data_IF_092379102436
#
_entry.id   IF_092379102436
#
_cell.length_a   1.000
_cell.length_b   1.000
_cell.length_c   1.000
_cell.angle_alpha   90.00
_cell.angle_beta   90.00
_cell.angle_gamma   90.00
#
_symmetry.space_group_name_H-M   'P 1'
#
loop_
_entity.id
_entity.type
_entity.pdbx_description
1 polymer ?
#
# COMPACT_ATOMS: atom_id res chain seq x y z
N UNK A 1 21.41 -12.78 8.27
CA UNK A 1 20.58 -11.33 8.44
C UNK A 1 19.84 -11.74 9.35
N UNK A 2 20.44 -10.34 11.03
CA UNK A 2 20.19 -9.92 12.12
C UNK A 2 18.11 -9.23 12.03
N UNK A 3 17.51 -9.34 12.15
CA UNK A 3 15.96 -8.69 11.89
C UNK A 3 16.30 -7.54 12.84
N UNK A 4 16.75 -7.56 14.16
CA UNK A 4 17.16 -6.42 14.92
C UNK A 4 18.21 -5.41 14.95
N UNK A 5 19.31 -5.76 13.95
CA UNK A 5 19.96 -4.82 13.46
C UNK A 5 19.22 -3.83 12.43
N UNK A 6 18.29 -4.41 11.82
CA UNK A 6 17.59 -3.85 10.64
C UNK A 6 16.87 -2.98 10.89
N UNK A 7 16.23 -3.26 12.23
CA UNK A 7 15.29 -2.34 12.50
C UNK A 7 15.67 -0.98 13.33
N UNK A 8 17.14 -2.13 14.10
CA UNK A 8 17.71 -0.47 14.79
C UNK A 8 18.32 0.74 14.00
N UNK A 9 19.16 0.28 12.30
CA UNK A 9 19.72 0.93 11.37
C UNK A 9 18.50 1.76 10.73
N UNK A 10 17.44 1.18 10.48
CA UNK A 10 16.21 1.97 10.05
C UNK A 10 16.00 2.96 11.27
N UNK A 11 15.93 2.64 12.51
CA UNK A 11 15.70 3.80 13.84
C UNK A 11 16.22 4.84 13.98
N UNK A 12 17.91 4.15 13.44
CA UNK A 12 18.94 5.55 13.80
C UNK A 12 18.81 6.28 12.73
N UNK A 13 18.57 5.27 11.35
CA UNK A 13 19.06 6.43 10.28
C UNK A 13 17.47 7.80 10.27
N UNK A 14 16.62 7.20 10.40
CA UNK A 14 14.89 8.13 10.57
C UNK A 14 15.90 9.34 11.59
N UNK A 15 15.96 8.80 12.82
CA UNK A 15 16.57 10.15 13.84
C UNK A 15 17.61 10.91 13.48
N UNK A 16 18.79 10.04 12.63
CA UNK A 16 19.71 10.75 12.41
C UNK A 16 20.18 11.89 11.12
N UNK A 17 19.06 11.61 10.41
CA UNK A 17 18.45 12.35 8.98
C UNK A 17 17.48 13.49 9.45
N UNK A 18 16.56 13.26 11.18
CA UNK A 18 16.04 14.70 11.64
C UNK A 18 16.91 15.21 12.02
N UNK A 19 18.14 15.23 12.61
CA UNK A 19 19.13 15.84 13.40
C UNK A 19 19.58 16.80 12.40
N UNK A 20 20.26 16.02 11.39
CA UNK A 20 21.22 16.42 10.06
C UNK A 20 20.37 17.05 9.14
N UNK A 21 19.33 17.04 9.30
CA UNK A 21 18.53 18.18 8.19
C UNK A 21 17.98 19.43 9.34
N UNK A 22 17.67 19.10 11.08
CA UNK A 22 17.81 20.44 11.30
C UNK A 22 19.07 21.23 11.58
N UNK A 23 19.94 20.73 11.34
CA UNK A 23 21.37 21.27 11.66
C UNK A 23 21.78 21.95 10.36
N UNK A 24 21.46 21.52 9.60
CA UNK A 24 21.89 22.39 8.19
C UNK A 24 20.67 23.68 7.94
N UNK A 25 20.04 23.97 9.12
CA UNK A 25 18.58 24.27 8.67
C UNK A 25 17.60 23.89 7.61
N UNK A 26 17.22 22.91 7.21
CA UNK A 26 16.49 22.11 6.61
C UNK A 26 15.27 21.96 7.51
N UNK A 27 14.25 20.90 7.00
CA UNK A 27 13.17 20.12 7.78
C UNK A 27 13.63 19.27 7.99
N UNK A 28 13.99 19.05 9.68
CA UNK A 28 14.35 17.61 9.73
C UNK A 28 12.69 16.56 9.44
N UNK A 29 11.60 17.00 9.68
CA UNK A 29 10.49 16.37 8.98
C UNK A 29 10.58 15.07 7.33
N UNK A 30 10.98 16.49 6.51
CA UNK A 30 11.31 15.96 5.28
C UNK A 30 12.09 14.73 5.42
N UNK A 31 13.03 15.44 6.00
CA UNK A 31 14.65 14.99 5.77
C UNK A 31 14.05 12.93 6.08
N UNK A 32 13.44 12.77 7.28
CA UNK A 32 12.85 11.68 7.67
C UNK A 32 12.26 11.13 6.46
N UNK A 33 10.95 11.83 5.95
CA UNK A 33 10.29 11.20 4.90
C UNK A 33 11.06 10.89 3.39
N UNK A 34 11.92 11.59 3.22
CA UNK A 34 13.28 11.06 2.36
C UNK A 34 13.99 9.99 2.08
N UNK A 35 14.06 10.04 3.61
CA UNK A 35 14.88 8.38 4.39
C UNK A 35 14.28 7.40 4.16
N UNK A 36 12.54 7.88 4.68
CA UNK A 36 11.61 6.65 4.42
C UNK A 36 11.16 5.74 3.42
N UNK A 37 11.30 6.68 2.23
CA UNK A 37 11.16 6.36 0.73
C UNK A 37 12.44 5.86 0.36
N UNK A 38 13.72 5.95 0.50
CA UNK A 38 14.87 5.54 0.36
C UNK A 38 14.93 3.95 0.91
N UNK A 39 14.63 4.37 2.31
CA UNK A 39 14.61 2.58 3.17
C UNK A 39 13.09 1.80 2.09
N UNK A 40 12.26 2.22 1.96
CA UNK A 40 10.95 1.49 1.92
C UNK A 40 11.28 1.20 0.46
N UNK A 41 11.60 1.65 -0.45
CA UNK A 41 12.09 1.33 -1.65
C UNK A 41 13.17 0.50 -1.96
N UNK A 42 14.29 1.01 -1.99
CA UNK A 42 15.75 0.30 -1.73
C UNK A 42 16.14 -0.63 -1.10
N UNK A 43 16.03 -0.40 0.16
CA UNK A 43 16.31 -0.75 1.70
C UNK A 43 15.92 -2.60 1.66
N UNK A 44 14.74 -2.43 1.49
CA UNK A 44 13.35 -3.27 0.95
C UNK A 44 13.15 -4.82 -0.01
N UNK A 45 13.74 -3.84 -1.06
CA UNK A 45 13.81 -5.35 -2.36
C UNK A 45 15.76 -5.27 -2.18
N UNK A 46 16.03 -4.85 -1.99
CA UNK A 46 17.61 -4.99 -2.99
C UNK A 46 18.86 -5.08 -1.32
N UNK A 47 18.68 -4.93 -0.20
CA UNK A 47 19.22 -5.63 0.99
C UNK A 47 18.24 -6.24 1.89
N UNK A 48 17.24 -6.74 1.90
CA UNK A 48 16.35 -7.35 3.40
C UNK A 48 15.71 -9.06 2.33
N UNK A 49 16.17 -9.98 3.14
CA UNK A 49 15.26 -11.05 3.01
C UNK A 49 13.63 -10.88 3.26
N UNK A 50 12.89 -11.34 2.43
CA UNK A 50 11.40 -11.08 2.50
C UNK A 50 10.80 -11.44 3.72
N UNK A 51 11.49 -12.01 5.05
CA UNK A 51 11.03 -12.36 6.38
C UNK A 51 11.63 -11.32 7.55
N UNK A 52 12.89 -10.21 7.21
CA UNK A 52 12.93 -9.49 7.40
C UNK A 52 12.34 -8.37 7.18
N UNK A 53 11.93 -7.87 5.58
CA UNK A 53 10.86 -6.97 5.52
C UNK A 53 9.88 -6.98 6.46
N UNK A 54 9.06 -8.21 6.26
CA UNK A 54 7.92 -8.23 6.97
C UNK A 54 7.97 -7.99 8.76
N UNK A 55 9.13 -8.20 8.95
CA UNK A 55 9.44 -7.64 10.83
C UNK A 55 9.68 -6.43 10.66
N UNK A 56 10.44 -5.71 10.10
CA UNK A 56 10.47 -4.25 10.07
C UNK A 56 9.52 -3.27 9.80
N UNK A 57 8.32 -4.08 8.44
CA UNK A 57 7.39 -3.71 8.45
C UNK A 57 6.38 -3.25 9.70
N UNK A 58 5.77 -4.53 10.81
CA UNK A 58 5.22 -4.73 11.75
C UNK A 58 5.83 -3.97 12.96
N UNK A 59 6.90 -3.89 12.94
CA UNK A 59 7.89 -3.02 13.82
C UNK A 59 7.03 -1.51 13.25
N UNK A 60 7.66 -0.79 12.47
CA UNK A 60 7.06 0.32 11.54
C UNK A 60 5.55 0.60 11.88
N UNK A 61 4.61 -0.34 12.17
CA UNK A 61 3.05 -0.18 11.88
C UNK A 61 3.01 -0.11 13.36
N UNK A 62 3.45 -1.26 14.32
CA UNK A 62 3.50 -0.96 15.76
C UNK A 62 3.65 0.26 16.28
N UNK A 63 4.91 0.88 15.76
CA UNK A 63 5.45 2.13 16.35
C UNK A 63 4.82 3.34 15.91
N UNK A 64 3.74 3.00 14.82
CA UNK A 64 2.99 4.36 14.21
C UNK A 64 1.59 4.22 14.85
N UNK A 65 1.42 2.94 15.07
CA UNK A 65 0.12 2.97 15.60
C UNK A 65 -0.12 3.14 17.49
N UNK A 66 1.61 3.18 18.09
CA UNK A 66 1.41 3.33 19.64
C UNK A 66 1.44 4.85 19.35
N UNK A 67 2.37 5.34 18.52
CA UNK A 67 2.48 7.06 18.72
C UNK A 67 1.61 8.26 18.09
N UNK A 68 0.73 7.45 17.70
CA UNK A 68 -0.72 7.92 16.91
C UNK A 68 -1.18 7.66 18.66
N UNK A 69 -1.99 6.77 18.80
CA UNK A 69 -2.20 6.49 20.16
C UNK A 69 -2.27 7.21 21.59
N UNK A 70 -1.19 7.78 21.42
CA UNK A 70 -0.24 9.09 22.42
C UNK A 70 -0.60 10.07 22.14
N UNK A 71 -0.49 10.36 21.00
CA UNK A 71 -0.72 11.44 20.07
C UNK A 71 -2.43 12.07 20.36
N UNK A 72 -3.43 11.00 20.19
CA UNK A 72 -4.97 11.05 20.38
C UNK A 72 -5.41 11.06 22.01
N UNK A 73 -4.69 10.41 22.76
CA UNK A 73 -4.89 10.68 24.27
C UNK A 73 -4.47 12.05 24.58
N UNK A 74 -3.10 12.36 24.14
CA UNK A 74 -2.62 13.65 24.65
C UNK A 74 -3.72 15.12 24.13
N UNK A 75 -4.39 14.78 23.01
CA UNK A 75 -5.31 16.03 22.49
C UNK A 75 -6.67 15.97 23.28
N UNK A 76 -7.10 14.11 23.49
CA UNK A 76 -8.08 14.02 24.34
C UNK A 76 -8.33 15.00 25.65
N UNK A 77 -7.30 14.81 26.22
CA UNK A 77 -6.96 15.49 27.59
C UNK A 77 -6.83 16.64 27.45
N UNK A 78 -6.72 18.04 26.26
CA UNK A 78 -6.55 19.01 26.02
C UNK A 78 -7.86 19.52 25.61
N UNK A 79 -8.44 18.99 25.70
CA UNK A 79 -10.13 19.38 24.90
C UNK A 79 -10.84 20.18 26.63
N UNK A 80 -11.35 20.89 26.35
CA UNK A 80 -12.56 21.81 27.10
C UNK A 80 -13.80 21.80 26.66
N UNK A 81 -14.96 20.80 26.78
CA UNK A 81 -16.04 20.42 26.35
C UNK A 81 -16.75 22.43 26.50
N UNK A 82 -16.51 22.74 27.72
CA UNK A 82 -17.53 24.40 27.40
C UNK A 82 -16.64 25.46 26.11
N UNK A 83 -15.77 25.30 25.62
CA UNK A 83 -14.88 25.71 25.17
C UNK A 83 -15.35 25.26 23.47
N UNK A 84 -14.85 24.21 23.48
CA UNK A 84 -15.38 23.36 22.24
C UNK A 84 -16.95 23.54 21.95
N UNK A 85 -17.74 23.68 22.85
CA UNK A 85 -18.94 23.92 22.18
C UNK A 85 -19.04 25.41 21.83
N UNK A 86 -18.79 26.48 22.25
CA UNK A 86 -18.34 27.92 22.64
C UNK A 86 -17.49 28.23 21.07
N UNK A 87 -16.83 27.26 20.31
CA UNK A 87 -16.30 27.54 19.42
C UNK A 87 -16.85 26.85 18.04
N UNK A 88 -17.85 26.42 18.19
CA UNK A 88 -18.69 25.00 17.33
C UNK A 88 -19.01 25.66 15.95
N UNK A 89 -19.30 27.24 15.72
CA UNK A 89 -20.19 27.65 14.76
C UNK A 89 -18.46 27.69 13.86
N UNK A 90 -17.35 27.75 14.49
CA UNK A 90 -15.92 28.25 14.15
C UNK A 90 -15.24 26.69 13.73
N UNK A 91 -15.88 25.73 14.57
CA UNK A 91 -15.36 24.26 14.07
C UNK A 91 -16.18 24.11 12.69
N UNK A 92 -17.37 24.42 12.65
CA UNK A 92 -18.03 23.96 11.32
C UNK A 92 -17.67 24.48 10.11
N UNK A 93 -17.37 26.18 10.08
CA UNK A 93 -16.68 26.95 8.83
C UNK A 93 -15.35 26.53 8.75
N UNK A 94 -14.76 25.54 9.41
CA UNK A 94 -13.52 25.24 9.65
C UNK A 94 -13.42 24.06 8.50
N UNK A 95 -14.26 22.97 9.03
CA UNK A 95 -14.97 21.70 8.50
C UNK A 95 -14.76 22.14 6.81
N UNK A 96 -16.17 22.96 6.82
CA UNK A 96 -16.38 23.49 5.19
C UNK A 96 -15.06 23.93 4.30
N UNK A 97 -14.51 24.67 5.12
CA UNK A 97 -13.52 25.42 4.61
C UNK A 97 -12.27 24.21 4.12
N UNK A 98 -12.12 23.32 4.61
CA UNK A 98 -11.32 22.29 4.56
C UNK A 98 -11.84 21.21 3.29
N UNK A 99 -12.98 20.97 3.39
CA UNK A 99 -13.61 20.40 2.62
C UNK A 99 -13.66 20.69 1.17
N UNK A 100 -14.18 22.04 1.06
CA UNK A 100 -14.01 22.56 -0.37
C UNK A 100 -12.77 23.20 -0.94
N UNK A 101 -11.24 23.66 0.18
CA UNK A 101 -10.45 23.98 -0.15
C UNK A 101 -9.70 22.33 -1.29
N UNK A 102 -9.77 20.79 -0.20
CA UNK A 102 -9.49 19.87 -0.89
C UNK A 102 -10.38 19.25 -2.22
N UNK A 103 -11.96 20.09 -2.24
CA UNK A 103 -12.15 19.54 -3.25
C UNK A 103 -11.74 19.91 -4.91
N UNK A 104 -11.18 21.17 -4.53
CA UNK A 104 -11.04 22.08 -5.16
C UNK A 104 -9.30 21.69 -5.95
N UNK A 105 -8.82 21.44 -4.62
CA UNK A 105 -7.04 20.75 -5.15
C UNK A 105 -7.23 19.72 -5.21
N UNK A 106 -8.04 18.59 -5.37
CA UNK A 106 -8.55 17.53 -6.07
C UNK A 106 -8.79 17.38 -7.34
N UNK A 107 -9.84 18.18 -7.88
CA UNK A 107 -10.09 18.55 -9.32
C UNK A 107 -9.12 19.18 -9.99
N UNK A 108 -8.28 20.27 -9.64
CA UNK A 108 -6.84 21.16 -10.21
C UNK A 108 -6.34 19.62 -10.43
N UNK A 109 -5.83 19.20 -9.42
CA UNK A 109 -4.58 17.67 -8.99
C UNK A 109 -5.07 16.94 -10.29
N UNK A 110 -6.45 16.27 -10.16
CA UNK A 110 -6.80 14.82 -11.11
C UNK A 110 -6.72 15.47 -12.49
N UNK A 111 -7.77 16.73 -12.74
CA UNK A 111 -7.14 17.50 -14.21
C UNK A 111 -6.08 17.44 -14.90
N UNK A 112 -4.81 18.20 -13.77
CA UNK A 112 -4.05 18.20 -14.35
C UNK A 112 -2.89 17.01 -14.37
N UNK A 113 -2.81 15.56 -13.59
CA UNK A 113 -2.37 14.58 -13.98
C UNK A 113 -3.33 14.02 -15.75
N UNK A 114 -4.44 14.11 -15.37
CA UNK A 114 -5.07 13.55 -16.70
C UNK A 114 -4.41 14.09 -17.82
N UNK A 115 -4.34 15.37 -18.36
CA UNK A 115 -3.40 15.94 -19.27
C UNK A 115 -2.63 15.46 -19.07
N UNK A 116 -1.35 15.35 -18.33
CA UNK A 116 0.01 15.47 -18.09
C UNK A 116 0.39 14.12 -18.03
N UNK A 117 0.09 13.28 -17.55
CA UNK A 117 0.38 12.19 -16.97
C UNK A 117 -0.72 10.38 -17.44
N UNK A 118 -1.90 11.68 -18.20
CA UNK A 118 -2.39 10.27 -18.76
C UNK A 118 -3.10 9.19 -17.21
N UNK A 119 -3.52 9.76 -16.59
CA UNK A 119 -3.49 9.15 -15.08
C UNK A 119 -5.26 7.93 -15.26
N UNK A 120 -5.99 8.83 -16.26
CA UNK A 120 -7.92 8.27 -16.44
C UNK A 120 -8.21 8.54 -15.23
N UNK A 121 -8.07 9.47 -14.55
CA UNK A 121 -8.80 9.15 -12.91
C UNK A 121 -10.28 10.22 -12.97
N UNK A 122 -11.06 9.42 -13.01
CA UNK A 122 -12.42 9.58 -13.15
C UNK A 122 -13.37 10.08 -12.28
N UNK A 123 -14.21 10.23 -12.34
CA UNK A 123 -14.75 11.72 -11.35
C UNK A 123 -15.34 11.09 -10.31
N UNK A 124 -15.50 9.60 -10.50
CA UNK A 124 -16.26 8.75 -9.33
C UNK A 124 -14.62 8.37 -8.73
N UNK A 125 -13.47 7.75 -8.97
CA UNK A 125 -12.42 8.40 -8.20
C UNK A 125 -11.45 9.97 -7.78
N UNK A 126 -12.08 10.48 -8.20
CA UNK A 126 -11.95 12.05 -7.86
C UNK A 126 -12.72 12.00 -6.06
N UNK A 127 -13.92 11.68 -6.12
CA UNK A 127 -14.48 11.69 -5.21
C UNK A 127 -14.34 10.60 -4.25
N UNK A 128 -13.81 9.93 -4.42
CA UNK A 128 -12.95 9.18 -3.24
C UNK A 128 -11.81 9.65 -2.97
N UNK A 129 -11.19 10.04 -3.85
CA UNK A 129 -9.77 10.68 -3.26
C UNK A 129 -9.96 11.75 -2.42
N UNK A 130 -11.39 12.36 -2.89
CA UNK A 130 -11.64 14.09 -1.59
C UNK A 130 -12.00 13.12 -0.56
N UNK A 131 -13.31 12.43 -0.39
CA UNK A 131 -13.81 11.76 0.83
C UNK A 131 -12.85 10.61 1.56
N UNK A 132 -11.86 10.28 1.31
CA UNK A 132 -10.94 8.91 1.74
C UNK A 132 -9.82 9.87 2.73
N UNK A 133 -9.70 11.13 2.89
CA UNK A 133 -8.30 11.33 3.20
C UNK A 133 -8.90 11.44 4.60
N UNK A 134 -8.55 10.59 5.53
CA UNK A 134 -8.53 11.02 6.94
C UNK A 134 -7.41 11.55 7.37
N UNK A 135 -7.87 12.63 8.88
CA UNK A 135 -7.38 13.87 9.30
C UNK A 135 -6.38 12.60 9.96
N UNK A 136 -4.77 12.84 10.08
CA UNK A 136 -3.72 12.13 11.01
C UNK A 136 -3.60 12.90 12.43
N UNK A 137 -2.90 12.12 12.82
CA UNK A 137 -2.24 12.81 14.07
C UNK A 137 -1.24 13.52 13.83
N UNK A 138 -0.77 13.67 12.83
CA UNK A 138 0.12 15.04 12.51
C UNK A 138 -0.61 16.43 12.28
N UNK A 139 -1.70 16.91 12.29
CA UNK A 139 -2.19 17.66 12.64
C UNK A 139 -2.44 18.32 14.10
N UNK A 140 -2.85 16.84 15.01
CA UNK A 140 -2.74 17.10 16.06
C UNK A 140 -1.98 17.30 16.86
N UNK A 141 -0.61 16.99 16.58
CA UNK A 141 0.93 17.02 16.94
C UNK A 141 1.09 18.50 16.59
N UNK A 142 0.86 19.40 15.56
CA UNK A 142 1.18 20.44 15.03
C UNK A 142 0.37 21.50 16.30
N UNK A 143 -0.80 21.58 16.45
CA UNK A 143 -2.10 22.22 17.27
C UNK A 143 -1.01 22.15 18.39
N UNK A 144 -1.10 21.03 19.52
CA UNK A 144 0.01 20.78 20.13
C UNK A 144 1.03 21.74 20.58
N UNK A 145 1.58 21.34 19.96
CA UNK A 145 3.10 22.32 19.41
C UNK A 145 2.86 23.58 19.72
N UNK A 146 1.60 24.30 19.49
CA UNK A 146 1.32 25.86 19.62
C UNK A 146 1.83 26.26 21.07
N UNK A 147 2.62 27.66 21.17
CA UNK A 147 3.25 28.01 21.98
C UNK A 147 2.07 28.78 22.92
N UNK A 148 2.08 28.82 23.94
CA UNK A 148 1.65 29.13 25.33
C UNK A 148 1.08 30.44 25.51
N UNK A 149 1.83 30.96 24.87
CA UNK A 149 2.20 32.56 24.89
C UNK A 149 0.76 33.06 23.98
N UNK A 150 0.36 32.00 22.85
CA UNK A 150 -0.67 32.88 22.20
C UNK A 150 -1.83 32.59 23.03
N UNK A 151 -3.04 33.69 22.64
CA UNK A 151 -4.21 34.00 23.89
C UNK A 151 -5.16 33.02 23.46
N UNK A 152 -4.65 32.54 21.94
CA UNK A 152 -5.95 31.98 21.27
C UNK A 152 -5.89 30.08 21.15
N UNK A 153 -5.00 30.06 21.57
CA UNK A 153 -4.41 28.45 21.91
C UNK A 153 -5.04 27.30 21.64
N UNK A 154 -6.15 27.51 22.92
CA UNK A 154 -7.11 26.87 23.30
C UNK A 154 -8.69 26.86 21.96
N UNK A 155 -8.55 27.69 21.15
CA UNK A 155 -9.64 27.90 20.37
C UNK A 155 -8.89 27.02 18.92
N UNK A 156 -7.59 27.01 18.85
CA UNK A 156 -6.81 26.57 17.74
C UNK A 156 -6.76 24.84 17.96
N UNK A 157 -6.57 24.23 19.31
CA UNK A 157 -6.71 23.31 19.71
C UNK A 157 -8.27 22.69 19.51
N UNK A 158 -9.34 23.77 20.06
CA UNK A 158 -10.48 22.76 19.18
C UNK A 158 -10.79 23.06 18.20
N UNK A 159 -10.55 23.94 17.28
CA UNK A 159 -10.91 23.98 15.68
C UNK A 159 -10.29 22.52 15.53
N UNK A 160 -9.61 22.25 15.47
CA UNK A 160 -7.83 21.15 14.93
C UNK A 160 -8.85 19.70 15.42
N UNK A 161 -9.38 19.84 16.86
CA UNK A 161 -9.93 18.74 17.08
C UNK A 161 -10.94 18.24 16.63
N UNK A 162 -11.76 19.23 16.88
CA UNK A 162 -13.45 19.18 15.66
C UNK A 162 -13.21 19.44 14.47
N UNK A 163 -12.24 18.93 13.58
CA UNK A 163 -12.13 18.51 12.30
C UNK A 163 -11.73 17.30 12.42
N UNK A 164 -10.54 17.03 13.11
CA UNK A 164 -9.85 15.66 12.57
C UNK A 164 -11.13 14.76 13.74
N UNK A 165 -11.92 15.10 14.81
CA UNK A 165 -12.87 14.45 15.25
C UNK A 165 -14.03 13.89 13.73
N UNK A 166 -14.73 15.17 13.32
CA UNK A 166 -15.39 14.84 12.46
C UNK A 166 -14.98 13.86 11.02
N UNK A 167 -13.38 14.49 10.87
CA UNK A 167 -13.29 13.03 9.58
C UNK A 167 -12.72 11.58 9.99
N UNK A 168 -12.46 11.61 11.26
CA UNK A 168 -12.70 9.95 11.66
C UNK A 168 -14.10 9.72 11.71
N UNK A 169 -14.95 10.29 12.12
CA UNK A 169 -16.19 9.75 12.75
C UNK A 169 -16.93 9.70 11.41
N UNK A 170 -17.14 10.65 10.67
CA UNK A 170 -18.19 11.45 9.27
C UNK A 170 -17.34 10.17 8.62
N UNK A 171 -15.97 10.95 7.70
CA UNK A 171 -15.36 10.77 6.75
C UNK A 171 -14.95 8.97 6.46
N UNK A 172 -14.29 8.45 7.96
CA UNK A 172 -13.87 7.33 7.99
C UNK A 172 -14.93 5.93 8.14
N UNK A 173 -16.14 6.21 9.09
CA UNK A 173 -16.91 5.48 8.80
C UNK A 173 -17.75 5.82 7.58
N UNK A 174 -17.77 6.17 6.93
CA UNK A 174 -19.00 6.82 5.24
C UNK A 174 -17.89 5.85 4.26
N UNK A 175 -16.62 6.36 4.13
CA UNK A 175 -15.90 5.82 3.26
C UNK A 175 -16.24 4.64 2.66
N UNK A 176 -16.16 3.54 3.57
CA UNK A 176 -16.50 1.87 3.03
C UNK A 176 -17.59 1.81 2.39
N UNK A 177 -18.86 2.45 2.95
CA UNK A 177 -20.37 2.89 2.27
C UNK A 177 -20.22 3.58 0.70
N UNK A 178 -19.31 4.96 0.90
CA UNK A 178 -19.45 5.80 -0.35
C UNK A 178 -18.78 4.66 -1.16
N UNK A 179 -17.26 4.14 -1.41
CA UNK A 179 -17.28 3.04 -1.84
C UNK A 179 -17.47 1.81 -2.64
N UNK A 180 -19.00 1.44 -1.89
CA UNK A 180 -19.74 0.94 -2.18
C UNK A 180 -20.95 0.93 -3.06
N UNK A 181 -21.06 2.48 -2.96
CA UNK A 181 -22.10 3.01 -3.70
C UNK A 181 -22.03 3.62 -4.96
N UNK A 182 -20.56 3.73 -5.50
CA UNK A 182 -19.75 4.29 -6.42
C UNK A 182 -19.56 3.20 -7.30
N UNK A 183 -19.93 1.67 -6.73
CA UNK A 183 -19.08 0.25 -7.61
C UNK A 183 -17.60 0.31 -7.53
N UNK A 184 -16.53 1.25 -6.93
CA UNK A 184 -15.04 1.30 -7.14
C UNK A 184 -14.78 0.00 -6.16
N UNK A 185 -15.76 -0.70 -5.26
CA UNK A 185 -15.34 -1.99 -4.99
C UNK A 185 -15.94 -3.28 -5.98
N UNK A 186 -16.44 -2.61 -6.84
CA UNK A 186 -17.16 -3.81 -7.78
C UNK A 186 -17.25 -4.80 -8.10
N UNK A 187 -15.16 -5.26 -8.79
CA UNK A 187 -14.83 -6.71 -8.37
C UNK A 187 -13.23 -6.77 -7.54
N UNK A 188 -13.14 -6.62 -6.43
CA UNK A 188 -12.15 -6.29 -5.78
C UNK A 188 -12.13 -7.85 -5.15
N UNK A 189 -13.60 -8.42 -4.63
CA UNK A 189 -13.75 -9.80 -4.05
C UNK A 189 -13.86 -10.70 -5.08
N UNK A 190 -14.17 -10.44 -6.37
CA UNK A 190 -14.18 -11.73 -7.42
C UNK A 190 -12.86 -11.57 -8.03
N UNK A 191 -12.25 -10.96 -7.87
CA UNK A 191 -10.73 -10.64 -8.35
C UNK A 191 -9.70 -11.07 -7.26
N UNK A 192 -10.37 -11.25 -6.02
CA UNK A 192 -9.33 -11.80 -4.99
C UNK A 192 -9.89 -13.63 -5.62
N UNK A 193 -11.05 -13.97 -5.29
CA UNK A 193 -11.22 -15.11 -5.39
C UNK A 193 -11.09 -15.74 -6.58
N UNK A 194 -10.99 -14.89 -7.78
CA UNK A 194 -10.11 -15.65 -8.85
C UNK A 194 -8.54 -16.03 -8.71
N UNK A 195 -7.80 -14.80 -8.01
CA UNK A 195 -6.17 -14.96 -7.75
C UNK A 195 -5.99 -15.92 -6.74
N UNK A 196 -7.15 -16.87 -5.64
CA UNK A 196 -6.92 -17.51 -5.03
C UNK A 196 -6.95 -18.78 -5.74
N UNK A 197 -8.61 -18.60 -6.55
CA UNK A 197 -7.91 -19.91 -7.34
C UNK A 197 -6.95 -20.19 -7.95
N UNK A 198 -6.63 -19.52 -8.60
CA UNK A 198 -5.03 -19.30 -9.05
C UNK A 198 -4.07 -19.77 -9.01
N UNK A 199 -3.97 -19.18 -7.37
CA UNK A 199 -2.70 -19.34 -6.54
C UNK A 199 -3.05 -21.62 -6.22
N UNK A 200 -4.29 -21.72 -6.17
CA UNK A 200 -4.41 -22.70 -5.46
C UNK A 200 -4.24 -23.96 -7.05
N UNK A 201 -4.81 -23.53 -8.30
CA UNK A 201 -4.13 -24.19 -8.92
C UNK A 201 -2.88 -24.28 -9.26
N UNK A 202 -1.99 -23.39 -8.99
CA UNK A 202 -0.26 -23.63 -9.50
C UNK A 202 -0.11 -24.23 -8.25
N UNK A 203 -0.32 -24.48 -6.82
CA UNK A 203 -0.03 -25.08 -6.23
C UNK A 203 -0.36 -26.48 -6.75
N UNK A 204 -1.73 -27.27 -6.58
CA UNK A 204 -2.22 -28.03 -7.19
C UNK A 204 -0.89 -29.07 -8.26
N UNK A 205 -1.19 -27.80 -9.31
CA UNK A 205 0.03 -27.94 -10.56
C UNK A 205 1.23 -28.77 -10.29
N UNK A 206 2.03 -27.72 -8.91
CA UNK A 206 3.26 -28.48 -8.20
C UNK A 206 3.37 -29.40 -7.83
N UNK A 207 2.67 -29.42 -6.65
CA UNK A 207 2.55 -31.06 -6.08
C UNK A 207 2.13 -31.88 -7.09
N UNK A 208 1.03 -32.02 -7.73
CA UNK A 208 1.12 -32.86 -9.24
C UNK A 208 2.39 -33.07 -9.83
N UNK A 209 2.88 -32.31 -10.60
CA UNK A 209 3.94 -32.56 -11.42
C UNK A 209 5.51 -33.13 -10.13
N UNK A 210 5.43 -32.51 -8.56
CA UNK A 210 6.23 -33.50 -7.80
C UNK A 210 6.59 -34.35 -7.73
N UNK A 211 4.52 -34.77 -7.36
CA UNK A 211 4.03 -36.68 -7.41
C UNK A 211 4.68 -37.32 -8.98
N UNK A 212 4.18 -36.85 -10.12
CA UNK A 212 4.46 -37.29 -11.16
C UNK A 212 6.39 -37.60 -11.00
N UNK A 213 7.17 -36.62 -11.12
CA UNK A 213 8.71 -36.98 -10.81
C UNK A 213 9.61 -37.58 -10.01
N UNK A 214 8.81 -37.75 -8.59
CA UNK A 214 9.24 -39.01 -8.23
C UNK A 214 9.14 -40.31 -8.25
N UNK A 215 9.95 -41.31 -8.45
CA UNK A 215 10.30 -42.67 -8.66
C UNK A 215 9.76 -42.71 -6.87
N UNK A 216 9.10 -43.79 -6.97
CA UNK A 216 8.29 -44.36 -5.95
C UNK A 216 9.41 -44.11 -4.55
N UNK A 217 9.05 -43.90 -3.34
CA UNK A 217 9.77 -43.83 -2.18
C UNK A 217 9.79 -45.06 -1.94
N UNK A 218 10.68 -45.93 -1.77
CA UNK A 218 10.91 -47.44 -1.07
C UNK A 218 10.32 -47.56 0.29
N UNK A 219 9.80 -46.62 1.03
CA UNK A 219 9.20 -46.59 2.52
C UNK A 219 7.87 -46.27 2.20
N UNK A 220 7.16 -45.59 1.12
CA UNK A 220 5.79 -45.57 0.93
C UNK A 220 5.02 -46.45 0.45
N UNK A 221 3.80 -46.55 1.25
CA UNK A 221 3.04 -47.68 0.04
C UNK A 221 2.28 -46.83 -1.05
N UNK A 222 2.71 -47.82 -2.00
CA UNK A 222 1.65 -47.66 -3.22
C UNK A 222 0.25 -47.20 -3.48
N UNK A 223 -0.49 -48.12 -2.17
CA UNK A 223 -1.60 -47.27 -2.81
C UNK A 223 -1.91 -45.99 -1.97
N UNK A 224 -1.52 -45.53 -1.05
CA UNK A 224 -1.41 -44.26 -0.17
C UNK A 224 -0.97 -43.48 -1.27
N UNK A 225 -0.11 -43.46 -2.20
CA UNK A 225 0.85 -42.93 -3.16
C UNK A 225 -0.21 -42.64 -4.39
N UNK A 226 -1.05 -43.67 -4.83
CA UNK A 226 -2.26 -43.43 -5.67
C UNK A 226 -3.38 -42.33 -4.82
N UNK A 227 -3.27 -43.07 -3.46
CA UNK A 227 -4.71 -42.00 -3.36
C UNK A 227 -4.35 -40.52 -2.91
N UNK A 228 -3.52 -40.21 -2.84
CA UNK A 228 -3.00 -38.71 -3.05
C UNK A 228 -2.89 -37.87 -4.47
N UNK A 229 -2.30 -38.83 -5.11
CA UNK A 229 -2.46 -38.18 -6.48
C UNK A 229 -3.83 -38.34 -7.18
N UNK A 230 -4.80 -38.83 -6.71
CA UNK A 230 -5.70 -39.01 -7.16
C UNK A 230 -6.82 -37.98 -6.56
N UNK A 231 -6.11 -37.36 -4.99
CA UNK A 231 -7.20 -36.52 -4.65
C UNK A 231 -6.55 -35.65 -4.82
N UNK A 232 -5.15 -35.08 -5.53
CA UNK A 232 -4.83 -33.59 -6.48
C UNK A 232 -5.67 -33.45 -7.21
N UNK A 233 -5.51 -34.78 -8.28
CA UNK A 233 -6.35 -34.57 -9.52
C UNK A 233 -6.94 -34.16 -9.56
N UNK A 234 -8.36 -34.52 -8.37
CA UNK A 234 -9.58 -34.47 -8.34
C UNK A 234 -9.63 -32.70 -7.98
N UNK A 235 -8.65 -32.13 -7.46
CA UNK A 235 -8.84 -31.01 -6.65
C UNK A 235 -8.57 -30.37 -7.79
N UNK A 236 -7.60 -30.45 -8.18
CA UNK A 236 -7.00 -29.47 -9.40
C UNK A 236 -8.08 -29.17 -10.45
N UNK A 237 -8.92 -30.07 -10.62
CA UNK A 237 -9.63 -30.26 -12.37
C UNK A 237 -11.19 -29.60 -11.50
N UNK A 238 -10.97 -29.74 -9.92
CA UNK A 238 -12.36 -28.86 -9.31
C UNK A 238 -11.72 -27.50 -9.48
N UNK A 239 -11.14 -26.90 -9.21
CA UNK A 239 -10.56 -25.35 -9.23
C UNK A 239 -10.18 -24.97 -10.97
N UNK A 240 -9.90 -25.80 -11.46
CA UNK A 240 -10.11 -25.52 -12.73
C UNK A 240 -11.18 -25.22 -13.54
N UNK A 241 -12.21 -25.98 -13.30
CA UNK A 241 -13.74 -25.90 -13.60
C UNK A 241 -14.39 -24.76 -12.97
N UNK A 242 -14.27 -24.11 -12.07
CA UNK A 242 -14.10 -22.93 -11.10
C UNK A 242 -14.16 -21.88 -12.02
N UNK A 243 -12.46 -21.73 -12.27
CA UNK A 243 -11.75 -20.63 -13.08
C UNK A 243 -12.50 -20.78 -14.30
N UNK A 244 -12.82 -21.27 -15.08
CA UNK A 244 -13.40 -21.55 -16.37
C UNK A 244 -14.97 -21.19 -16.33
N UNK A 245 -15.60 -21.63 -15.23
CA UNK A 245 -17.56 -20.84 -15.23
C UNK A 245 -16.70 -19.24 -14.65
N UNK A 246 -16.04 -18.69 -13.95
CA UNK A 246 -15.44 -17.27 -13.75
C UNK A 246 -15.38 -16.51 -14.91
N UNK A 247 -14.27 -17.17 -15.68
CA UNK A 247 -14.00 -16.71 -16.79
C UNK A 247 -14.82 -16.62 -18.22
N UNK A 248 -15.72 -17.29 -18.01
CA UNK A 248 -17.09 -17.53 -19.20
C UNK A 248 -18.41 -16.75 -18.75
N UNK A 249 -18.50 -16.26 -17.10
CA UNK A 249 -19.43 -15.42 -16.55
C UNK A 249 -18.76 -13.81 -17.11
N UNK A 250 -17.46 -13.56 -17.15
CA UNK A 250 -16.65 -12.55 -16.80
C UNK A 250 -15.29 -12.15 -17.62
N UNK A 251 -15.27 -12.34 -18.84
CA UNK A 251 -14.00 -12.18 -19.57
C UNK A 251 -12.77 -11.66 -19.38
N UNK A 252 -13.27 -10.19 -18.89
CA UNK A 252 -12.26 -9.37 -18.73
C UNK A 252 -11.36 -9.59 -17.01
N UNK A 253 -11.84 -10.86 -16.08
CA UNK A 253 -10.96 -11.26 -15.48
C UNK A 253 -9.34 -12.18 -15.61
N UNK A 254 -9.84 -12.18 -17.41
CA UNK A 254 -8.52 -12.93 -17.77
C UNK A 254 -7.92 -11.96 -17.82
N UNK A 255 -7.72 -10.39 -17.85
CA UNK A 255 -6.55 -9.55 -17.89
C UNK A 255 -5.86 -9.53 -16.42
N UNK A 256 -6.89 -9.82 -15.74
CA UNK A 256 -6.09 -10.20 -14.01
C UNK A 256 -4.83 -11.29 -14.30
N UNK A 257 -4.86 -12.39 -15.04
CA UNK A 257 -4.17 -13.30 -14.98
C UNK A 257 -2.71 -12.60 -15.76
N UNK A 258 -3.01 -12.36 -17.13
CA UNK A 258 -2.01 -11.78 -17.40
C UNK A 258 -0.94 -10.61 -16.51
N UNK A 259 -1.86 -10.28 -16.01
CA UNK A 259 -1.19 -8.85 -15.25
C UNK A 259 -0.83 -9.41 -14.22
N UNK A 260 -0.89 -10.63 -13.68
CA UNK A 260 -0.56 -11.11 -12.50
C UNK A 260 0.85 -12.13 -12.77
N UNK A 261 0.47 -12.81 -14.06
CA UNK A 261 1.91 -13.49 -14.49
C UNK A 261 3.10 -12.49 -15.15
N UNK A 262 2.40 -11.21 -15.83
CA UNK A 262 3.78 -9.98 -16.01
C UNK A 262 4.30 -9.51 -14.95
N UNK A 263 3.64 -9.50 -14.13
CA UNK A 263 3.97 -8.96 -12.68
C UNK A 263 4.76 -9.80 -11.74
N UNK A 264 4.53 -10.97 -11.95
CA UNK A 264 5.50 -12.23 -11.41
C UNK A 264 6.44 -12.65 -12.31
N UNK A 265 6.70 -12.09 -13.44
CA UNK A 265 7.67 -12.50 -14.18
C UNK A 265 8.94 -11.19 -14.08
N UNK A 266 8.64 -10.34 -14.20
CA UNK A 266 9.23 -8.97 -13.06
C UNK A 266 9.76 -9.14 -12.23
N UNK A 267 8.56 -9.08 -11.09
CA UNK A 267 9.41 -9.62 -9.70
C UNK A 267 10.76 -11.03 -9.85
N UNK A 268 10.53 -12.48 -10.60
CA UNK A 268 11.44 -12.85 -10.76
C UNK A 268 12.98 -12.11 -11.55
N UNK A 269 12.48 -11.92 -12.21
CA UNK A 269 13.28 -11.05 -13.02
C UNK A 269 14.12 -9.54 -12.35
N UNK A 270 14.03 -9.07 -11.58
CA UNK A 270 14.51 -8.04 -10.57
C UNK A 270 14.80 -8.75 -9.53
N UNK A 271 14.58 -9.98 -8.51
CA UNK A 271 15.31 -10.64 -7.70
C UNK A 271 16.22 -11.26 -8.06
N UNK A 272 16.44 -11.91 -9.91
CA UNK A 272 17.65 -12.15 -10.51
C UNK A 272 18.80 -11.45 -10.48
N UNK A 273 18.34 -10.17 -10.70
CA UNK A 273 19.26 -9.21 -10.66
C UNK A 273 20.17 -8.98 -9.33
N UNK A 274 18.89 -8.32 -8.71
CA UNK A 274 19.78 -8.34 -7.07
C UNK A 274 20.66 -9.05 -6.43
N UNK A 275 20.14 -10.53 -6.34
CA UNK A 275 21.21 -11.67 -5.97
C UNK A 275 22.38 -11.95 -7.36
N UNK A 276 22.13 -11.19 -8.53
CA UNK A 276 23.94 -10.82 -9.27
C UNK A 276 24.41 -9.87 -8.95
N UNK A 277 24.03 -8.73 -8.45
CA UNK A 277 24.80 -7.79 -7.41
C UNK A 277 25.00 -8.18 -6.21
N UNK A 278 24.19 -8.25 -5.48
CA UNK A 278 24.74 -9.27 -4.19
C UNK A 278 26.16 -10.06 -4.49
N UNK A 279 25.99 -11.00 -5.19
CA UNK A 279 27.25 -12.17 -5.74
C UNK A 279 28.13 -11.10 -5.87
N UNK A 280 28.66 -9.69 -6.45
CA UNK A 280 29.58 -9.23 -7.06
C UNK A 280 29.45 -9.90 -8.38
N UNK A 281 28.77 -10.43 -8.98
CA UNK A 281 28.81 -11.01 -10.38
C UNK A 281 28.06 -10.40 -11.07
N UNK A 282 27.26 -8.97 -11.09
CA UNK A 282 27.17 -7.62 -11.77
C UNK A 282 27.44 -6.40 -11.16
N UNK A 283 28.08 -5.45 -11.68
CA UNK A 283 28.80 -4.31 -11.58
C UNK A 283 27.57 -3.30 -11.03
N UNK A 284 28.01 -2.08 -10.32
CA UNK A 284 26.29 -1.24 -9.65
C UNK A 284 26.06 -0.27 -10.73
N UNK A 285 26.47 -0.03 -12.45
CA UNK A 285 26.92 0.45 -13.29
C UNK A 285 26.16 0.09 -14.13
N UNK A 286 24.43 -0.11 -13.80
CA UNK A 286 23.60 -0.89 -14.76
C UNK A 286 23.42 -0.29 -15.83
N UNK A 287 23.30 -0.88 -17.00
CA UNK A 287 23.01 -0.01 -18.10
C UNK A 287 21.47 -0.11 -18.22
N UNK A 288 21.25 1.05 -19.23
CA UNK A 288 19.73 1.98 -19.18
C UNK A 288 18.81 0.60 -19.29
N UNK A 289 18.77 -0.78 -20.01
CA UNK A 289 17.91 -1.36 -20.16
C UNK A 289 17.64 -2.50 -18.32
N UNK A 290 18.45 -2.66 -17.78
CA UNK A 290 18.08 -2.71 -16.14
C UNK A 290 17.88 -2.45 -15.58
N UNK A 291 18.16 -0.85 -15.59
CA UNK A 291 17.21 0.12 -14.79
C UNK A 291 15.96 0.27 -15.23
N UNK A 292 15.69 0.10 -16.18
CA UNK A 292 14.41 0.21 -17.01
C UNK A 292 12.92 -1.00 -16.48
N UNK A 293 13.90 -1.97 -16.34
CA UNK A 293 13.47 -3.40 -16.26
C UNK A 293 13.07 -3.18 -14.26
N UNK A 294 13.94 -2.72 -13.53
CA UNK A 294 13.92 -2.33 -12.17
C UNK A 294 12.66 -1.51 -12.18
N UNK A 295 12.71 -0.53 -12.80
CA UNK A 295 11.31 0.76 -12.20
C UNK A 295 10.08 0.55 -13.11
N UNK A 296 10.27 -0.63 -13.84
CA UNK A 296 8.54 -0.97 -14.45
C UNK A 296 8.45 -1.96 -13.20
N UNK A 297 9.32 -2.73 -12.52
CA UNK A 297 8.49 -3.60 -11.81
C UNK A 297 8.11 -2.77 -10.39
N UNK A 298 8.97 -1.57 -10.49
CA UNK A 298 8.09 -0.65 -9.08
C UNK A 298 7.23 0.24 -9.76
N UNK A 299 6.58 0.49 -10.96
CA UNK A 299 5.86 1.05 -11.40
C UNK A 299 4.51 0.46 -11.63
N UNK A 300 4.31 -0.70 -11.81
CA UNK A 300 3.22 -1.57 -12.23
C UNK A 300 2.54 -2.10 -10.77
N UNK A 301 2.43 -1.18 -9.94
CA UNK A 301 0.88 -1.93 -9.31
C UNK A 301 -0.28 -1.54 -9.84
N UNK A 302 -1.23 -2.44 -9.22
CA UNK A 302 -2.19 -2.82 -10.03
C UNK A 302 -3.66 -1.53 -10.83
N UNK A 303 -2.91 -0.82 -10.89
CA UNK A 303 -4.32 0.65 -11.00
C UNK A 303 -3.72 1.29 -12.45
N UNK A 304 -2.65 1.25 -13.09
CA UNK A 304 -2.27 1.98 -14.81
C UNK A 304 -2.05 1.03 -15.74
N UNK A 305 -2.55 0.44 -16.19
CA UNK A 305 -2.40 -0.69 -17.17
C UNK A 305 -3.05 -0.42 -18.85
N UNK A 306 -3.79 0.71 -18.74
CA UNK A 306 -5.02 1.19 -20.10
C UNK A 306 -4.03 1.89 -21.16
N UNK A 307 -2.57 2.01 -20.83
CA UNK A 307 -1.52 2.54 -21.60
C UNK A 307 -0.98 1.78 -23.06
N UNK A 308 -1.37 0.24 -22.99
CA UNK A 308 -1.17 -0.26 -23.71
C UNK A 308 -1.61 -0.50 -25.30
N UNK A 309 -3.05 -0.43 -25.06
CA UNK A 309 -3.68 -0.67 -26.20
C UNK A 309 -3.68 0.03 -27.54
N UNK A 310 -2.43 1.01 -27.14
CA UNK A 310 -2.83 1.73 -29.13
C UNK A 310 -1.29 2.70 -29.07
N UNK A 311 -0.39 1.78 -28.75
CA UNK A 311 0.79 1.32 -29.38
C UNK A 311 1.48 0.36 -30.05
N UNK A 312 0.21 -0.65 -30.58
CA UNK A 312 0.75 -1.32 -31.80
C UNK A 312 -0.57 -1.39 -32.25
N UNK A 313 -0.38 -0.08 -33.50
CA UNK A 313 -0.91 -0.47 -34.17
C UNK A 313 0.17 -0.27 -35.60
N UNK A 314 0.58 -0.51 -37.12
CA UNK A 314 1.56 0.21 -37.46
C UNK A 314 1.31 1.46 -38.09
#
# INVERSE_FOLDING_TARGET
>A
DLPLVEQSLTLVSAYGAYLLSEELGGSGVIGVVTVGIILGNYGSRIGMNPRTRLLVSEFWEFLAFFVNSIVFLLIGDQIQFSSLISNFYLIVVAIAAVLITRIIAILVLANFSNVVAQSDINFKEQIILWWGGLRGSVSIAIALSVPTILGDRQEIIDIVFGVVLFTLLVEGLSTKWLLNKLDLIGDQSQKRQYAELLAQRLAFRRVKEYLDKMDKLPDVDEEFYQLERKLITNELATVTDKLAKIEEEKPELKDVSREQLRAKLLDIEADTYAELIRSGSLDSNLSSVIQDILVRSIEDEPYNLRRYDQAEEP
#
